data_IF_523267618856
#
_entry.id   IF_523267618856
#
_cell.length_a   1.000
_cell.length_b   1.000
_cell.length_c   1.000
_cell.angle_alpha   90.00
_cell.angle_beta   90.00
_cell.angle_gamma   90.00
#
_symmetry.space_group_name_H-M   'P 1'
#
loop_
_entity.id
_entity.type
_entity.pdbx_description
1 polymer ?
#
# COMPACT_ATOMS: atom_id res chain seq x y z
N UNK A 1 -13.49 7.71 8.90
CA UNK A 1 -13.98 6.79 9.97
C UNK A 1 -14.88 5.67 9.80
N UNK A 2 -16.03 6.60 9.42
CA UNK A 2 -17.27 5.83 9.02
C UNK A 2 -17.45 5.41 7.50
N UNK A 3 -16.79 6.02 6.78
CA UNK A 3 -16.70 5.87 5.08
C UNK A 3 -15.74 4.65 5.24
N UNK A 4 -14.48 4.80 5.92
CA UNK A 4 -13.90 3.52 5.64
C UNK A 4 -14.05 2.54 6.28
N UNK A 5 -15.16 2.67 7.26
CA UNK A 5 -15.77 0.95 7.79
C UNK A 5 -16.55 0.54 6.98
N UNK A 6 -17.62 1.55 6.02
CA UNK A 6 -18.26 0.93 4.84
C UNK A 6 -17.43 0.22 3.64
N UNK A 7 -16.19 0.79 3.45
CA UNK A 7 -15.62 -0.20 2.03
C UNK A 7 -14.90 -1.22 2.53
N UNK A 8 -13.96 -0.80 3.82
CA UNK A 8 -13.78 -2.16 4.59
C UNK A 8 -14.80 -3.48 4.55
N UNK A 9 -16.37 -3.33 5.07
CA UNK A 9 -17.07 -3.78 5.71
C UNK A 9 -17.81 -4.77 4.24
N UNK A 10 -17.98 -3.81 3.33
CA UNK A 10 -18.76 -3.96 2.20
C UNK A 10 -17.86 -4.43 0.85
N UNK A 11 -16.65 -4.18 0.99
CA UNK A 11 -15.97 -4.60 -0.26
C UNK A 11 -14.37 -4.86 0.40
N UNK A 12 -13.82 -4.77 1.02
CA UNK A 12 -12.39 -5.46 1.24
C UNK A 12 -12.62 -6.98 2.14
N UNK A 13 -13.48 -6.78 3.02
CA UNK A 13 -14.14 -8.14 4.17
C UNK A 13 -14.49 -9.36 2.96
N UNK A 14 -15.20 -8.61 2.39
CA UNK A 14 -16.33 -9.28 1.48
C UNK A 14 -15.87 -10.24 -0.26
N UNK A 15 -14.82 -9.85 -0.04
CA UNK A 15 -14.27 -10.13 -1.81
C UNK A 15 -12.67 -10.52 -1.47
N UNK A 16 -12.40 -11.90 -1.27
CA UNK A 16 -11.35 -12.72 -1.10
C UNK A 16 -10.14 -12.54 -1.94
N UNK A 17 -10.41 -11.85 -3.37
CA UNK A 17 -9.43 -11.46 -4.40
C UNK A 17 -8.77 -9.93 -3.90
N UNK A 18 -9.11 -9.06 -2.78
CA UNK A 18 -8.49 -8.02 -2.63
C UNK A 18 -7.43 -8.40 -2.05
N UNK A 19 -6.21 -8.01 -2.25
CA UNK A 19 -4.88 -7.16 -1.08
C UNK A 19 -4.39 -6.39 -1.19
N UNK A 20 -4.64 -5.39 -1.93
CA UNK A 20 -4.28 -3.99 -1.71
C UNK A 20 -4.96 -2.92 -1.75
N UNK A 21 -4.80 -2.17 -1.32
CA UNK A 21 -5.49 -0.91 -0.84
C UNK A 21 -5.12 0.34 -1.11
N UNK A 22 -5.28 1.84 -2.23
CA UNK A 22 -4.19 3.07 -2.32
C UNK A 22 -4.99 3.76 -1.58
N UNK A 23 -4.23 4.60 -1.05
CA UNK A 23 -4.87 5.92 -0.08
C UNK A 23 -4.32 7.26 -0.25
N UNK A 24 -4.91 8.24 -0.63
CA UNK A 24 -4.37 9.37 -0.14
C UNK A 24 -5.01 10.57 1.01
N UNK A 25 -4.96 11.94 0.86
CA UNK A 25 -5.98 12.87 1.43
C UNK A 25 -5.30 13.37 2.65
N UNK A 26 -4.66 12.18 3.21
CA UNK A 26 -3.82 12.69 4.49
C UNK A 26 -1.93 12.36 4.04
N UNK A 27 -1.91 13.93 4.35
CA UNK A 27 -0.14 13.98 3.90
C UNK A 27 0.84 13.33 4.43
N UNK A 28 0.65 12.16 4.35
CA UNK A 28 1.57 11.07 5.44
C UNK A 28 1.98 9.60 3.96
N UNK A 29 3.08 9.51 4.55
CA UNK A 29 3.59 8.21 3.84
C UNK A 29 2.95 7.19 5.10
N UNK A 30 2.11 6.24 5.09
CA UNK A 30 1.92 4.92 5.99
C UNK A 30 0.99 3.72 5.03
N UNK A 31 1.67 2.77 6.19
CA UNK A 31 0.95 1.07 5.23
C UNK A 31 0.97 1.05 6.95
N UNK A 32 -0.27 -0.16 6.37
CA UNK A 32 -0.95 -1.20 7.32
C UNK A 32 -1.06 -1.98 6.66
N UNK A 33 -0.87 -3.66 7.25
CA UNK A 33 -1.32 -4.90 6.80
C UNK A 33 -2.34 -5.51 7.93
N UNK A 34 -3.67 -5.54 7.25
CA UNK A 34 -4.89 -6.11 7.57
C UNK A 34 -4.76 -7.32 7.78
N UNK A 35 -5.07 -8.50 8.51
CA UNK A 35 -5.20 -10.18 8.32
C UNK A 35 -7.02 -10.08 8.07
N UNK A 36 -7.62 -10.94 7.48
CA UNK A 36 -8.91 -11.38 7.37
C UNK A 36 -8.89 -12.97 7.07
N UNK A 37 -9.54 -14.03 8.65
CA UNK A 37 -10.19 -14.87 8.13
C UNK A 37 -11.60 -15.02 7.56
N UNK A 38 -11.30 -15.57 6.33
CA UNK A 38 -12.22 -15.36 5.35
C UNK A 38 -12.90 -16.37 5.49
N UNK A 39 -12.80 -17.81 6.51
CA UNK A 39 -13.62 -19.12 6.21
C UNK A 39 -14.20 -18.98 7.84
N UNK A 40 -13.78 -18.13 8.59
CA UNK A 40 -14.36 -18.01 10.16
C UNK A 40 -13.92 -18.98 11.06
N UNK A 41 -12.52 -19.41 10.74
CA UNK A 41 -12.24 -20.66 11.56
C UNK A 41 -11.64 -20.05 12.77
N UNK A 42 -10.79 -18.60 12.74
CA UNK A 42 -10.03 -18.07 13.87
C UNK A 42 -8.83 -17.61 13.29
N UNK A 43 -8.52 -18.62 11.67
CA UNK A 43 -7.11 -18.24 11.12
C UNK A 43 -7.01 -17.68 9.85
N UNK A 44 -6.34 -16.10 10.05
CA UNK A 44 -6.37 -15.84 8.73
C UNK A 44 -5.51 -16.62 8.02
N UNK A 45 -6.28 -16.28 6.49
CA UNK A 45 -6.32 -16.70 5.31
C UNK A 45 -5.26 -16.11 4.64
N UNK A 46 -5.55 -14.33 4.76
CA UNK A 46 -5.57 -13.97 3.97
C UNK A 46 -4.67 -12.53 4.29
N UNK A 47 -3.94 -11.58 3.77
CA UNK A 47 -3.79 -9.94 4.18
C UNK A 47 -3.73 -9.45 3.09
N UNK A 48 -4.12 -7.77 3.13
CA UNK A 48 -4.43 -7.02 2.72
C UNK A 48 -2.98 -5.84 2.95
N UNK A 49 -2.58 -5.66 2.33
CA UNK A 49 -1.85 -4.31 2.34
C UNK A 49 -2.61 -2.56 1.92
N UNK A 50 -2.79 -1.80 2.87
CA UNK A 50 -3.05 -0.39 2.61
C UNK A 50 -1.74 0.23 2.57
N UNK A 51 -1.90 0.76 1.59
CA UNK A 51 -1.14 2.11 1.20
C UNK A 51 -1.17 3.40 1.32
N UNK A 52 -1.02 4.31 2.23
CA UNK A 52 -1.28 5.93 1.76
C UNK A 52 -0.33 6.61 1.42
N UNK A 53 -0.09 7.22 0.50
CA UNK A 53 0.72 8.08 0.18
C UNK A 53 0.60 9.59 -0.23
N UNK A 54 0.38 10.56 -0.06
CA UNK A 54 0.17 12.22 -0.72
C UNK A 54 1.33 12.77 -0.16
N UNK A 55 2.03 13.39 -0.80
CA UNK A 55 3.27 14.34 -0.51
C UNK A 55 2.42 15.70 -0.80
N UNK A 56 1.56 15.75 -0.64
CA UNK A 56 0.84 17.22 -1.38
C UNK A 56 1.19 18.21 -0.83
N UNK A 57 0.88 17.89 0.95
CA UNK A 57 1.11 18.73 1.95
C UNK A 57 2.77 18.63 2.51
N UNK A 58 3.55 18.41 1.79
CA UNK A 58 5.10 19.00 1.97
C UNK A 58 5.62 20.22 1.46
N UNK A 59 6.62 20.51 1.26
CA UNK A 59 7.31 21.82 0.88
C UNK A 59 7.23 21.76 -0.58
N UNK A 60 6.35 22.61 -1.33
CA UNK A 60 6.57 22.90 -2.78
C UNK A 60 5.81 21.75 -3.27
N UNK A 61 4.59 21.64 -2.57
CA UNK A 61 3.55 20.35 -2.75
C UNK A 61 4.43 18.74 -2.98
N UNK A 62 5.30 18.71 -2.30
CA UNK A 62 6.20 17.20 -2.37
C UNK A 62 7.15 17.21 -3.07
N UNK A 63 7.25 18.21 -3.87
CA UNK A 63 8.56 18.46 -4.50
C UNK A 63 8.65 17.70 -5.39
N UNK A 64 7.44 16.94 -5.97
CA UNK A 64 7.60 15.97 -7.17
C UNK A 64 7.51 14.56 -6.88
N UNK A 65 7.27 14.01 -5.84
CA UNK A 65 7.82 12.87 -5.07
C UNK A 65 6.62 12.09 -5.77
N UNK A 66 6.54 10.34 -6.33
CA UNK A 66 6.12 9.74 -6.28
C UNK A 66 5.81 8.62 -5.84
N UNK A 67 5.13 7.53 -5.39
CA UNK A 67 5.30 6.48 -5.36
C UNK A 67 5.41 5.61 -6.38
N UNK A 68 5.90 4.42 -6.88
CA UNK A 68 6.11 3.66 -7.90
C UNK A 68 6.22 1.87 -7.44
N UNK A 69 4.77 1.13 -7.70
CA UNK A 69 4.71 0.05 -7.51
C UNK A 69 5.45 -0.78 -9.05
N UNK A 70 6.63 -1.78 -8.60
CA UNK A 70 7.29 -2.44 -9.46
C UNK A 70 6.86 -3.74 -9.12
N UNK A 71 6.17 -4.31 -10.07
CA UNK A 71 5.34 -6.03 -10.08
C UNK A 71 6.73 -6.60 -10.54
N UNK A 72 7.04 -7.82 -9.96
CA UNK A 72 7.83 -8.72 -10.50
C UNK A 72 6.94 -10.14 -10.21
N UNK A 73 6.46 -10.29 -11.22
CA UNK A 73 5.49 -11.91 -11.15
C UNK A 73 6.44 -13.14 -11.13
N UNK A 74 8.01 -13.07 -11.46
CA UNK A 74 8.57 -14.19 -11.21
C UNK A 74 9.67 -14.60 -10.03
N UNK A 75 9.29 -13.32 -9.16
CA UNK A 75 9.69 -13.52 -7.77
C UNK A 75 8.24 -13.29 -6.88
N UNK A 76 7.14 -13.46 -7.62
CA UNK A 76 6.09 -13.15 -6.69
C UNK A 76 6.05 -11.66 -5.61
N UNK A 77 6.76 -10.67 -6.18
CA UNK A 77 6.88 -9.49 -5.38
C UNK A 77 6.36 -8.46 -6.47
N UNK A 78 5.98 -6.89 -5.12
CA UNK A 78 6.17 -5.72 -5.73
C UNK A 78 6.91 -5.02 -5.14
N UNK A 79 7.89 -4.28 -5.58
CA UNK A 79 8.79 -3.54 -5.21
C UNK A 79 8.16 -2.12 -4.78
N UNK A 80 8.44 -1.24 -3.66
CA UNK A 80 7.70 -0.35 -3.99
C UNK A 80 9.17 0.79 -3.51
N UNK A 81 9.03 1.96 -4.06
CA UNK A 81 9.99 3.09 -3.57
C UNK A 81 9.29 3.89 -4.60
N UNK A 82 10.12 5.25 -4.05
CA UNK A 82 9.36 6.57 -4.36
C UNK A 82 10.32 7.44 -5.08
N UNK A 83 10.09 8.50 -5.78
CA UNK A 83 10.84 9.19 -6.98
C UNK A 83 10.41 10.18 -6.97
N UNK A 84 11.48 11.06 -7.47
CA UNK A 84 11.03 12.83 -7.89
C UNK A 84 11.90 12.99 -9.13
N UNK A 85 10.83 13.25 -10.09
CA UNK A 85 11.39 13.58 -11.69
C UNK A 85 12.09 14.64 -11.54
N UNK A 86 11.95 15.86 -10.30
CA UNK A 86 12.12 17.34 -10.09
C UNK A 86 13.46 16.82 -9.81
N UNK A 87 13.82 15.95 -8.85
CA UNK A 87 15.30 15.86 -8.24
C UNK A 87 15.94 14.81 -8.51
N UNK A 88 15.53 13.57 -9.33
CA UNK A 88 16.12 12.84 -9.97
C UNK A 88 16.80 11.75 -8.64
N UNK A 89 15.93 12.02 -7.69
CA UNK A 89 16.21 11.38 -6.26
C UNK A 89 14.87 10.48 -5.95
N UNK A 90 15.44 9.51 -5.50
CA UNK A 90 14.80 8.74 -4.32
C UNK A 90 14.53 8.31 -3.13
N UNK A 91 13.33 8.25 -2.50
CA UNK A 91 13.06 8.42 -1.04
C UNK A 91 12.94 10.17 -0.90
N UNK A 92 11.61 10.20 -0.44
CA UNK A 92 11.55 11.92 0.25
C UNK A 92 12.26 11.44 1.64
N UNK A 93 11.74 10.96 2.50
CA UNK A 93 12.61 10.54 3.75
C UNK A 93 13.68 10.13 3.81
N UNK A 94 14.44 10.41 4.76
CA UNK A 94 15.70 10.24 5.36
C UNK A 94 16.04 8.89 5.38
N UNK A 95 15.19 8.38 6.01
CA UNK A 95 14.60 6.88 6.28
C UNK A 95 14.16 6.08 4.92
N UNK A 96 15.42 5.48 4.18
CA UNK A 96 14.58 4.67 2.78
C UNK A 96 13.75 3.77 2.94
N UNK A 97 13.47 2.87 4.61
CA UNK A 97 12.94 1.97 4.76
C UNK A 97 11.31 2.38 4.69
N UNK A 98 11.03 3.73 5.17
CA UNK A 98 9.48 4.64 5.04
C UNK A 98 8.64 3.92 3.61
N UNK A 99 9.95 3.96 2.47
CA UNK A 99 9.73 4.07 0.94
C UNK A 99 9.72 2.82 0.62
N UNK A 100 10.54 2.44 0.48
CA UNK A 100 11.44 1.45 -0.48
C UNK A 100 11.51 0.47 0.44
N UNK A 101 10.48 -0.66 -0.26
CA UNK A 101 10.43 -1.96 0.52
C UNK A 101 9.94 -2.86 -0.40
N UNK A 102 9.46 -4.17 -0.27
CA UNK A 102 9.09 -4.97 -0.99
C UNK A 102 7.72 -5.90 0.20
N UNK A 103 6.54 -6.23 -1.45
CA UNK A 103 5.36 -6.60 -0.83
C UNK A 103 4.78 -8.19 -1.34
N UNK A 104 4.73 -8.75 -0.75
CA UNK A 104 4.22 -9.88 -1.39
C UNK A 104 2.98 -9.99 -2.39
N UNK A 105 3.46 -10.37 -3.74
CA UNK A 105 2.47 -10.68 -5.25
C UNK A 105 2.12 -11.69 -4.66
N UNK A 106 0.48 -11.41 -3.71
CA UNK A 106 -0.13 -12.56 -2.94
C UNK A 106 -1.46 -12.82 -4.32
N UNK A 107 -1.43 -14.10 -4.68
CA UNK A 107 -2.64 -14.53 -5.47
C UNK A 107 -3.78 -15.57 -4.19
N UNK A 108 -4.69 -15.36 -5.23
CA UNK A 108 -6.23 -15.97 -4.56
C UNK A 108 -5.34 -17.70 -4.80
N UNK A 109 -5.39 -18.72 -4.11
CA UNK A 109 -4.80 -20.25 -4.39
C UNK A 109 -5.96 -20.57 -5.12
N UNK A 110 -5.31 -21.64 -5.66
CA UNK A 110 -6.30 -22.24 -6.65
C UNK A 110 -7.59 -23.31 -6.14
#
# INVERSE_FOLDING_TARGET
MEQDAELMRGVIARHPNVRYVLCGHMHTLQRETQFFDDNGDGTPERSVQAIMADYQGFDHGGEGYIVLLTFDPEQREIRVTSYSPVHDDYNFYGDASQETYTLPLDVVGN
#
